data_IF_149451058819
#
_entry.id   IF_149451058819
#
_cell.length_a   1.000
_cell.length_b   1.000
_cell.length_c   1.000
_cell.angle_alpha   90.00
_cell.angle_beta   90.00
_cell.angle_gamma   90.00
#
_symmetry.space_group_name_H-M   'P 1'
#
loop_
_entity.id
_entity.type
_entity.pdbx_description
1 polymer ?
#
# COMPACT_ATOMS: atom_id res chain seq x y z
N UNK A 1 -35.19 29.27 -41.13
CA UNK A 1 -35.73 28.07 -39.26
C UNK A 1 -35.38 26.65 -39.36
N UNK A 2 -34.44 26.60 -40.56
CA UNK A 2 -34.23 24.90 -40.71
C UNK A 2 -32.63 24.72 -40.08
N UNK A 3 -31.80 25.83 -40.45
CA UNK A 3 -30.65 25.32 -39.70
C UNK A 3 -29.90 25.62 -38.01
N UNK A 4 -31.20 27.18 -37.80
CA UNK A 4 -31.05 26.49 -36.43
C UNK A 4 -31.81 25.39 -35.36
N UNK A 5 -32.66 24.24 -36.01
CA UNK A 5 -32.79 23.23 -35.48
C UNK A 5 -31.76 22.70 -35.50
N UNK A 6 -30.72 22.49 -37.02
CA UNK A 6 -29.99 21.62 -36.95
C UNK A 6 -28.12 21.73 -36.18
N UNK A 7 -28.48 23.27 -35.76
CA UNK A 7 -26.90 23.83 -35.13
C UNK A 7 -27.61 23.48 -33.62
N UNK A 8 -29.03 23.80 -33.37
CA UNK A 8 -29.38 22.69 -31.86
C UNK A 8 -28.98 21.66 -31.69
N UNK A 9 -29.29 20.72 -32.36
CA UNK A 9 -29.33 19.57 -32.32
C UNK A 9 -28.14 18.76 -32.16
N UNK A 10 -27.07 19.55 -33.11
CA UNK A 10 -25.48 19.19 -33.17
C UNK A 10 -24.59 19.28 -31.62
N UNK A 11 -25.07 20.66 -30.98
CA UNK A 11 -24.96 21.13 -30.10
C UNK A 11 -25.28 20.10 -28.49
N UNK A 12 -26.56 19.10 -28.83
CA UNK A 12 -26.69 18.22 -27.76
C UNK A 12 -26.26 16.93 -27.92
N UNK A 13 -25.39 16.56 -28.79
CA UNK A 13 -24.56 15.68 -29.01
C UNK A 13 -22.55 15.46 -27.88
N UNK A 14 -22.59 16.88 -27.72
CA UNK A 14 -21.20 16.75 -27.11
C UNK A 14 -20.68 16.72 -26.07
N UNK A 15 -22.30 16.07 -24.26
CA UNK A 15 -22.03 15.59 -23.04
C UNK A 15 -21.56 14.36 -23.13
N UNK A 16 -21.36 13.40 -23.93
CA UNK A 16 -21.38 12.07 -23.60
C UNK A 16 -19.74 11.59 -23.90
N UNK A 17 -18.83 12.39 -23.77
CA UNK A 17 -17.05 11.56 -23.67
C UNK A 17 -16.67 11.99 -22.51
N UNK A 18 -17.19 12.42 -21.26
CA UNK A 18 -16.05 11.92 -19.94
C UNK A 18 -16.65 10.59 -19.44
N UNK A 19 -16.37 9.79 -19.98
CA UNK A 19 -16.13 8.72 -19.01
C UNK A 19 -15.19 8.05 -17.82
N UNK A 20 -15.53 9.06 -17.06
CA UNK A 20 -15.04 8.97 -15.43
C UNK A 20 -15.36 7.46 -15.17
N UNK A 21 -14.68 6.44 -15.49
CA UNK A 21 -15.08 5.28 -14.93
C UNK A 21 -14.37 5.37 -13.14
N UNK A 22 -14.92 5.19 -12.46
CA UNK A 22 -14.43 5.45 -10.69
C UNK A 22 -13.47 3.90 -11.08
N UNK A 23 -12.20 4.38 -11.16
CA UNK A 23 -11.27 3.10 -11.05
C UNK A 23 -11.38 2.23 -9.78
N UNK A 24 -12.13 1.35 -9.58
CA UNK A 24 -13.00 0.33 -8.36
C UNK A 24 -11.65 0.20 -7.23
N UNK A 25 -12.05 0.82 -6.55
CA UNK A 25 -11.29 0.96 -5.07
C UNK A 25 -11.18 -0.43 -4.48
N UNK A 26 -10.94 -1.47 -4.99
CA UNK A 26 -11.09 -3.26 -4.50
C UNK A 26 -9.43 -3.17 -5.27
N UNK A 27 -8.46 -3.53 -4.62
CA UNK A 27 -6.87 -3.68 -4.77
C UNK A 27 -6.76 -5.08 -5.29
N UNK A 28 -7.80 -5.73 -4.49
CA UNK A 28 -7.95 -7.30 -4.54
C UNK A 28 -8.62 -8.10 -5.21
N UNK A 29 -9.20 -8.72 -6.42
CA UNK A 29 -10.13 -9.63 -6.81
C UNK A 29 -10.84 -10.70 -5.31
N UNK A 30 -12.22 -10.35 -5.10
CA UNK A 30 -13.00 -11.52 -4.17
C UNK A 30 -12.67 -13.03 -4.25
N UNK A 31 -11.43 -13.17 -5.40
CA UNK A 31 -10.88 -14.90 -4.84
C UNK A 31 -10.74 -15.13 -3.62
N UNK A 32 -9.87 -14.21 -2.79
CA UNK A 32 -9.18 -14.26 -1.97
C UNK A 32 -10.07 -14.15 -0.95
N UNK A 33 -10.72 -15.06 -0.21
CA UNK A 33 -11.48 -15.47 0.99
C UNK A 33 -10.75 -15.33 2.10
N UNK A 34 -9.72 -16.44 2.67
CA UNK A 34 -9.36 -16.14 3.52
C UNK A 34 -7.91 -16.66 3.63
N UNK A 35 -6.82 -15.14 4.86
CA UNK A 35 -5.62 -14.85 4.67
C UNK A 35 -4.96 -15.13 6.18
N UNK A 36 -4.12 -16.23 6.16
CA UNK A 36 -3.20 -15.90 7.40
C UNK A 36 -1.93 -14.91 7.13
N UNK A 37 -1.84 -14.08 8.15
CA UNK A 37 -0.95 -13.38 8.01
C UNK A 37 0.14 -14.18 9.44
N UNK A 38 1.84 -14.41 8.69
CA UNK A 38 2.83 -14.78 9.75
C UNK A 38 3.74 -13.47 9.72
N UNK A 39 4.07 -12.89 10.80
CA UNK A 39 5.36 -12.14 11.23
C UNK A 39 5.59 -12.40 12.58
N UNK A 40 6.85 -12.01 12.88
CA UNK A 40 7.90 -11.97 14.12
C UNK A 40 7.68 -10.84 14.86
N UNK A 41 6.47 -9.80 14.35
CA UNK A 41 6.34 -8.72 15.54
C UNK A 41 4.89 -8.59 15.06
N UNK A 42 3.98 -9.41 15.29
CA UNK A 42 2.97 -8.83 15.45
C UNK A 42 1.68 -7.90 16.17
N UNK A 43 2.44 -7.07 16.66
CA UNK A 43 1.73 -5.59 17.31
C UNK A 43 2.54 -5.01 16.55
N UNK A 44 3.16 -4.54 15.78
CA UNK A 44 3.85 -3.87 14.79
C UNK A 44 2.91 -2.60 14.11
N UNK A 45 2.65 -1.39 14.13
CA UNK A 45 1.74 -0.86 13.11
C UNK A 45 1.63 -0.87 11.53
N UNK A 46 2.96 -1.37 10.82
CA UNK A 46 2.63 -2.35 9.55
C UNK A 46 1.59 -3.31 9.81
N UNK A 47 1.69 -4.65 10.34
CA UNK A 47 1.23 -5.53 10.46
C UNK A 47 -0.54 -5.25 10.68
N UNK A 48 -0.59 -4.20 11.91
CA UNK A 48 -2.35 -3.49 12.51
C UNK A 48 -2.72 -2.97 10.82
N UNK A 49 -1.68 -2.00 10.13
CA UNK A 49 -2.34 -1.41 8.91
C UNK A 49 -2.52 -2.82 7.74
N UNK A 50 -1.88 -3.38 7.81
CA UNK A 50 -1.84 -4.52 6.63
C UNK A 50 -3.26 -5.42 6.83
N UNK A 51 -3.75 -5.91 8.22
CA UNK A 51 -4.65 -6.51 8.91
C UNK A 51 -6.06 -5.49 8.20
N UNK A 52 -5.54 -4.37 9.07
CA UNK A 52 -7.07 -3.20 8.26
C UNK A 52 -7.21 -3.04 6.98
N UNK A 53 -6.17 -2.93 5.67
CA UNK A 53 -6.21 -2.71 4.45
C UNK A 53 -6.73 -4.01 3.93
N UNK A 54 -6.15 -5.41 4.05
CA UNK A 54 -6.98 -6.58 3.77
C UNK A 54 -8.03 -6.95 4.26
N UNK A 55 -8.80 -6.45 5.40
CA UNK A 55 -10.38 -6.57 6.03
C UNK A 55 -11.09 -5.23 4.97
N UNK A 56 -10.61 -3.99 4.76
CA UNK A 56 -11.35 -3.31 3.66
C UNK A 56 -11.54 -3.70 2.32
N UNK A 57 -10.74 -4.63 1.94
CA UNK A 57 -10.54 -5.40 0.60
C UNK A 57 -11.51 -6.83 0.53
N UNK A 58 -11.51 -7.08 1.89
CA UNK A 58 -13.15 -8.24 1.61
C UNK A 58 -12.03 -9.56 2.01
N UNK A 59 -11.13 -9.47 2.27
CA UNK A 59 -10.14 -10.18 2.58
C UNK A 59 -10.22 -10.51 4.33
N UNK A 60 -10.55 -11.85 4.96
CA UNK A 60 -10.72 -12.70 6.18
C UNK A 60 -9.74 -13.38 7.09
N UNK A 61 -8.56 -11.66 7.12
CA UNK A 61 -7.58 -12.87 8.38
C UNK A 61 -7.95 -14.02 9.53
N UNK A 62 -7.12 -14.65 8.98
CA UNK A 62 -7.62 -15.84 9.93
C UNK A 62 -6.07 -16.56 10.61
N UNK A 63 -6.58 -16.59 12.58
CA UNK A 63 -5.34 -17.55 12.91
C UNK A 63 -5.10 -19.00 12.86
N UNK A 64 -5.43 -19.23 11.90
CA UNK A 64 -5.39 -21.27 11.81
C UNK A 64 -4.54 -20.92 10.10
N UNK A 65 -3.35 -21.42 10.10
CA UNK A 65 -2.78 -21.24 8.78
C UNK A 65 -3.03 -22.60 7.79
N UNK A 66 -3.84 -23.55 8.65
CA UNK A 66 -4.47 -24.85 7.83
C UNK A 66 -5.87 -24.49 7.10
N UNK A 67 -6.46 -23.84 7.62
CA UNK A 67 -7.89 -23.14 7.17
C UNK A 67 -8.06 -22.06 6.28
N UNK A 68 -6.32 -21.51 6.20
CA UNK A 68 -6.44 -20.19 5.25
C UNK A 68 -6.42 -20.67 3.60
N UNK A 69 -6.79 -19.79 2.74
CA UNK A 69 -6.38 -20.26 1.03
C UNK A 69 -5.07 -19.91 0.87
N UNK A 70 -4.77 -18.73 1.32
CA UNK A 70 -3.04 -18.34 1.34
C UNK A 70 -2.53 -17.45 2.92
N UNK A 71 -1.50 -17.39 2.36
CA UNK A 71 -0.60 -16.64 3.52
C UNK A 71 0.24 -15.97 2.94
N UNK A 72 0.31 -14.85 3.95
CA UNK A 72 1.48 -14.29 4.05
C UNK A 72 2.37 -14.36 4.92
N UNK A 73 3.70 -13.87 4.59
CA UNK A 73 4.85 -14.46 5.63
C UNK A 73 5.71 -13.26 5.26
N UNK A 74 6.20 -12.04 6.28
CA UNK A 74 6.53 -12.04 6.39
C UNK A 74 7.27 -11.99 7.09
N UNK A 75 8.86 -11.90 6.32
CA UNK A 75 9.69 -12.72 6.71
C UNK A 75 10.92 -11.47 7.54
N UNK A 76 10.83 -10.04 7.24
CA UNK A 76 11.68 -9.70 7.91
C UNK A 76 11.56 -8.17 7.26
N UNK A 77 11.63 -7.32 8.21
CA UNK A 77 10.69 -5.41 8.62
C UNK A 77 12.07 -5.43 9.00
N UNK A 78 12.45 -4.42 8.29
CA UNK A 78 13.57 -2.93 8.39
C UNK A 78 13.53 -1.80 8.65
N UNK A 79 13.99 -1.10 9.47
CA UNK A 79 13.50 0.61 9.57
C UNK A 79 15.31 1.07 9.41
N UNK A 80 15.56 1.89 8.93
CA UNK A 80 16.37 2.56 8.87
C UNK A 80 16.47 4.36 8.86
N UNK A 81 17.15 4.98 9.81
CA UNK A 81 17.07 6.47 9.57
C UNK A 81 18.45 7.17 9.30
N UNK A 82 18.48 8.28 8.48
CA UNK A 82 20.36 8.54 8.58
C UNK A 82 19.73 10.35 8.10
N UNK A 83 21.01 10.99 8.45
CA UNK A 83 20.73 12.49 7.91
C UNK A 83 21.17 12.64 6.38
N UNK A 84 19.75 13.02 6.02
CA UNK A 84 19.62 13.92 4.82
C UNK A 84 20.54 14.72 4.32
N UNK A 85 20.42 16.04 4.71
CA UNK A 85 20.89 17.31 4.84
C UNK A 85 21.53 17.66 6.37
N UNK A 86 22.85 18.71 6.15
CA UNK A 86 22.62 19.66 6.75
C UNK A 86 22.43 21.09 6.55
N UNK A 87 22.45 21.79 7.60
CA UNK A 87 21.96 23.60 7.42
C UNK A 87 23.81 23.94 7.18
N UNK A 88 23.81 25.03 6.90
CA UNK A 88 24.68 26.43 7.36
C UNK A 88 25.62 26.16 8.22
N UNK A 89 24.58 26.00 9.50
CA UNK A 89 25.09 25.90 10.43
C UNK A 89 25.90 24.49 11.32
N UNK A 90 26.15 23.46 10.44
CA UNK A 90 26.86 21.81 10.24
C UNK A 90 25.60 21.42 11.20
N UNK A 91 24.20 21.84 11.41
CA UNK A 91 23.54 20.92 12.05
C UNK A 91 22.32 20.14 11.09
N UNK A 92 22.21 19.12 11.78
CA UNK A 92 21.27 18.19 11.00
C UNK A 92 19.78 18.86 10.86
N UNK A 93 19.36 18.84 9.24
CA UNK A 93 18.35 19.99 8.77
C UNK A 93 17.11 18.80 8.05
N UNK A 94 17.45 17.65 7.28
CA UNK A 94 16.60 16.69 7.06
C UNK A 94 16.93 15.17 7.90
N UNK A 95 15.90 14.37 7.90
CA UNK A 95 16.39 13.03 8.30
C UNK A 95 15.89 12.14 6.90
N UNK A 96 16.28 11.06 6.30
CA UNK A 96 15.62 10.20 5.85
C UNK A 96 15.56 8.71 6.40
N UNK A 97 14.13 8.42 6.01
CA UNK A 97 13.69 7.47 6.41
C UNK A 97 13.57 6.11 5.44
N UNK A 98 13.88 5.14 5.66
CA UNK A 98 14.06 3.63 4.68
C UNK A 98 13.31 2.80 5.46
N UNK A 99 12.06 2.32 4.62
CA UNK A 99 11.34 0.96 5.43
C UNK A 99 11.77 -0.16 4.42
N UNK A 100 12.01 -1.32 4.60
CA UNK A 100 11.73 -2.55 3.72
C UNK A 100 11.19 -4.00 4.03
N UNK A 101 10.65 -4.65 3.53
CA UNK A 101 9.13 -5.55 4.09
C UNK A 101 9.65 -6.74 3.18
N UNK A 102 10.39 -7.87 3.37
CA UNK A 102 10.79 -8.54 2.88
C UNK A 102 9.78 -9.84 3.06
N UNK A 103 9.33 -10.12 2.18
CA UNK A 103 7.59 -11.13 2.32
C UNK A 103 7.50 -12.22 1.06
N UNK A 104 6.70 -13.25 1.87
CA UNK A 104 6.30 -14.72 0.34
C UNK A 104 5.38 -14.91 0.54
N UNK A 105 4.38 -15.15 -0.74
CA UNK A 105 2.96 -15.34 -0.67
C UNK A 105 2.93 -16.49 -1.00
N UNK A 106 2.12 -17.91 0.07
CA UNK A 106 1.96 -19.13 -0.72
C UNK A 106 0.79 -19.31 -0.37
N UNK A 107 0.22 -20.33 -1.14
CA UNK A 107 -1.08 -21.25 -1.09
C UNK A 107 -1.51 -21.88 0.39
N UNK A 108 -2.43 -22.73 0.04
CA UNK A 108 -2.82 -23.56 1.22
C UNK A 108 -1.68 -24.67 1.41
N UNK A 109 -1.13 -25.31 0.31
CA UNK A 109 -0.34 -26.32 0.56
C UNK A 109 1.15 -26.10 0.63
N UNK A 110 1.39 -24.79 1.04
CA UNK A 110 2.88 -23.82 1.10
C UNK A 110 3.28 -23.70 -0.23
N UNK A 111 2.87 -24.17 -1.29
CA UNK A 111 4.05 -23.85 -2.00
C UNK A 111 3.62 -21.91 -2.58
N UNK A 112 5.02 -21.64 -2.69
CA UNK A 112 5.46 -20.21 -3.13
C UNK A 112 4.59 -20.07 -4.19
N UNK A 113 4.16 -18.60 -4.40
CA UNK A 113 3.31 -18.46 -5.28
C UNK A 113 3.67 -17.12 -5.66
N UNK A 114 4.25 -16.17 -4.97
CA UNK A 114 5.19 -15.26 -4.62
C UNK A 114 6.64 -15.36 -3.71
N UNK A 115 7.20 -15.89 -4.55
CA UNK A 115 8.93 -16.47 -3.74
C UNK A 115 8.95 -14.93 -3.24
N UNK A 116 10.26 -14.23 -2.41
CA UNK A 116 10.90 -13.81 -1.60
C UNK A 116 11.12 -12.67 -2.40
N UNK A 117 10.10 -11.23 -2.38
CA UNK A 117 9.91 -10.28 -2.29
C UNK A 117 10.15 -8.93 -1.55
N UNK A 118 10.51 -8.08 -2.14
CA UNK A 118 10.97 -6.36 -0.79
C UNK A 118 9.90 -5.79 -1.54
N UNK A 119 8.84 -5.34 -0.47
CA UNK A 119 8.55 -3.88 -0.58
C UNK A 119 9.37 -2.53 0.11
N UNK A 120 9.67 -1.99 -0.63
CA UNK A 120 10.59 -1.18 0.13
C UNK A 120 10.18 0.96 -0.09
N UNK A 121 10.29 1.52 0.94
CA UNK A 121 9.83 3.18 0.90
C UNK A 121 10.45 4.04 1.26
N UNK A 122 11.18 5.50 0.48
CA UNK A 122 12.12 5.80 1.13
C UNK A 122 11.34 7.28 0.85
N UNK A 123 11.43 8.10 2.62
CA UNK A 123 10.87 9.78 2.60
C UNK A 123 11.91 10.06 2.91
N UNK A 124 11.86 11.72 2.86
CA UNK A 124 12.64 12.73 3.72
C UNK A 124 11.55 13.50 4.34
N UNK A 125 12.31 13.62 5.91
CA UNK A 125 11.15 14.48 6.90
C UNK A 125 11.97 15.90 6.98
N UNK A 126 11.85 17.08 7.27
CA UNK A 126 12.33 18.14 7.39
C UNK A 126 12.57 18.13 9.41
N UNK A 127 13.64 18.07 9.38
CA UNK A 127 14.08 18.36 10.84
C UNK A 127 14.46 19.26 11.86
N UNK A 128 13.82 20.08 12.96
CA UNK A 128 14.41 21.44 13.49
C UNK A 128 14.55 20.82 15.10
N UNK A 129 15.40 20.95 15.44
CA UNK A 129 15.89 21.03 16.76
C UNK A 129 15.00 21.80 17.56
N UNK A 130 15.22 23.35 17.65
CA UNK A 130 14.42 23.80 18.06
C UNK A 130 12.72 24.01 18.54
N UNK A 131 12.35 22.66 17.38
CA UNK A 131 10.77 22.07 18.01
C UNK A 131 10.85 20.80 17.58
N UNK A 132 11.46 20.30 18.70
CA UNK A 132 11.54 18.28 18.84
C UNK A 132 10.08 17.91 18.93
N UNK A 133 9.27 18.28 19.11
CA UNK A 133 7.79 17.58 19.21
C UNK A 133 7.02 17.60 18.20
N UNK A 134 6.99 18.76 17.33
CA UNK A 134 6.87 19.27 15.84
C UNK A 134 7.84 18.21 15.04
N UNK A 135 8.73 17.92 14.61
CA UNK A 135 9.65 17.02 14.32
C UNK A 135 9.30 15.76 14.49
N UNK A 136 8.96 15.16 15.74
CA UNK A 136 8.61 14.07 16.33
C UNK A 136 7.25 13.61 15.57
N UNK A 137 6.49 14.61 15.68
CA UNK A 137 5.04 14.60 15.04
C UNK A 137 4.96 14.12 13.29
N UNK A 138 5.88 15.00 12.73
CA UNK A 138 6.58 14.95 11.54
C UNK A 138 6.90 13.47 11.14
N UNK A 139 8.19 13.14 11.96
CA UNK A 139 8.65 12.15 11.33
C UNK A 139 7.38 10.59 11.47
N UNK A 140 7.20 10.75 12.44
CA UNK A 140 5.48 9.59 12.71
C UNK A 140 4.40 9.56 11.61
N UNK A 141 4.23 10.85 11.35
CA UNK A 141 3.30 11.41 10.00
C UNK A 141 3.97 10.66 8.97
N UNK A 142 5.33 10.90 9.01
CA UNK A 142 5.78 10.25 7.27
C UNK A 142 5.56 8.43 7.35
N UNK A 143 6.16 8.07 8.56
CA UNK A 143 6.37 6.57 8.84
C UNK A 143 4.84 5.49 8.60
N UNK A 144 3.75 6.19 8.79
CA UNK A 144 2.33 6.44 9.00
C UNK A 144 1.84 6.16 7.01
N UNK A 145 1.97 7.13 6.64
CA UNK A 145 2.30 7.05 4.93
C UNK A 145 3.22 6.06 4.15
N UNK A 146 4.27 5.75 5.10
CA UNK A 146 4.86 4.66 4.44
C UNK A 146 4.71 3.25 4.67
N UNK A 147 3.85 2.97 5.74
CA UNK A 147 3.35 1.81 6.19
C UNK A 147 2.35 1.54 5.01
N UNK A 148 1.08 2.48 4.73
CA UNK A 148 0.63 2.47 3.69
C UNK A 148 0.78 2.41 2.34
N UNK A 149 1.97 2.87 1.86
CA UNK A 149 3.12 2.57 0.56
C UNK A 149 2.90 1.19 0.55
N UNK A 150 3.60 0.78 1.46
CA UNK A 150 4.01 -0.73 1.52
C UNK A 150 2.93 -1.60 1.45
N UNK A 151 2.27 -1.51 2.37
CA UNK A 151 0.58 -2.18 2.40
C UNK A 151 0.29 -2.25 1.14
N UNK A 152 0.31 -1.60 0.07
CA UNK A 152 -0.67 -1.15 -1.21
C UNK A 152 0.25 -1.89 -1.91
N UNK A 153 2.06 -2.41 -1.90
CA UNK A 153 2.80 -2.79 -2.88
C UNK A 153 2.73 -4.32 -2.34
N UNK A 154 2.19 -4.57 -1.18
CA UNK A 154 2.07 -6.13 -0.93
C UNK A 154 0.55 -6.45 -1.62
N UNK A 155 -0.24 -5.61 -1.26
CA UNK A 155 -1.96 -5.79 -1.83
C UNK A 155 -1.90 -5.84 -3.48
N UNK A 156 -0.98 -5.12 -4.37
CA UNK A 156 -0.44 -5.02 -6.25
C UNK A 156 -0.17 -6.23 -5.68
N UNK A 157 0.86 -7.14 -5.31
CA UNK A 157 1.12 -8.05 -5.63
C UNK A 157 0.41 -9.60 -5.39
N UNK A 158 -0.45 -9.25 -4.34
CA UNK A 158 -1.89 -10.41 -4.37
C UNK A 158 -2.86 -10.01 -5.41
N UNK A 159 -3.25 -9.12 -6.13
CA UNK A 159 -3.71 -8.71 -7.15
C UNK A 159 -3.11 -9.37 -8.52
N UNK A 160 -2.11 -9.39 -8.60
CA UNK A 160 -1.79 -9.51 -9.95
C UNK A 160 -1.82 -11.16 -10.03
N UNK A 161 -1.30 -12.04 -8.63
CA UNK A 161 -1.53 -12.74 -8.41
C UNK A 161 -3.05 -13.61 -8.89
N UNK A 162 -3.81 -13.41 -8.27
CA UNK A 162 -5.44 -13.95 -7.97
C UNK A 162 -5.74 -13.53 -9.93
N UNK A 163 -5.71 -12.17 -10.08
CA UNK A 163 -5.55 -12.45 -11.60
C UNK A 163 -5.26 -13.06 -12.56
N UNK A 164 -3.90 -13.89 -12.55
CA UNK A 164 -3.35 -14.88 -13.08
C UNK A 164 -3.74 -16.64 -12.50
N UNK A 165 -4.58 -16.28 -11.39
CA UNK A 165 -5.49 -17.42 -11.00
C UNK A 165 -6.76 -17.64 -11.63
N UNK A 166 -6.87 -17.19 -12.42
CA UNK A 166 -8.40 -17.22 -12.62
C UNK A 166 -8.23 -17.34 -14.05
N UNK A 167 -8.80 -18.65 -14.72
CA UNK A 167 -8.22 -19.15 -16.46
C UNK A 167 -9.65 -18.10 -17.00
#
# INVERSE_FOLDING_TARGET
MKYRALVLSMLLVLPSSCGWQLRDTQLVPSAIGTLYLSSSDRNSALITELERALSINGIKVIADKAAADYSVIIVDYRQNSRTASINPSGRVAEYQLNEDVDFIIADAQGNEMIPLSTASVERVYEFNEDDILSSSNESRSVRDRMHEEIVRQILNRLRVFSDNATP
#
